data_IF_221388282291
#
_entry.id   IF_221388282291
#
_cell.length_a   1.000
_cell.length_b   1.000
_cell.length_c   1.000
_cell.angle_alpha   90.00
_cell.angle_beta   90.00
_cell.angle_gamma   90.00
#
_symmetry.space_group_name_H-M   'P 1'
#
loop_
_entity.id
_entity.type
_entity.pdbx_description
1 polymer ?
#
# COMPACT_ATOMS: atom_id res chain seq x y z
N UNK A 1 22.18 16.35 0.14
CA UNK A 1 22.07 15.58 -0.49
C UNK A 1 22.02 15.31 0.40
N UNK A 2 21.85 15.22 0.09
CA UNK A 2 22.20 14.57 -0.17
C UNK A 2 21.73 13.90 0.27
N UNK A 3 21.28 14.17 0.86
CA UNK A 3 21.16 13.12 0.70
C UNK A 3 20.79 12.00 1.17
N UNK A 4 20.58 11.73 1.23
CA UNK A 4 20.38 11.10 1.38
C UNK A 4 20.55 10.67 2.30
N UNK A 5 20.35 10.51 2.96
CA UNK A 5 20.44 10.29 2.80
C UNK A 5 20.37 9.29 3.34
N UNK A 6 20.55 9.54 4.39
CA UNK A 6 20.70 8.53 4.14
C UNK A 6 20.70 7.98 5.11
N UNK A 7 20.45 7.81 4.66
CA UNK A 7 19.87 6.83 5.42
C UNK A 7 19.73 6.32 5.44
N UNK A 8 19.42 6.13 5.81
CA UNK A 8 19.19 5.36 6.09
C UNK A 8 18.76 4.83 6.09
N UNK A 9 18.52 4.50 6.57
CA UNK A 9 17.69 4.65 6.82
C UNK A 9 17.10 4.31 7.23
N UNK A 10 16.42 4.01 7.49
CA UNK A 10 15.65 3.72 7.23
C UNK A 10 14.68 3.55 7.95
N UNK A 11 14.64 3.75 8.65
CA UNK A 11 14.13 3.43 9.90
C UNK A 11 13.24 4.19 9.69
N UNK A 12 12.77 5.33 9.91
CA UNK A 12 12.19 5.97 9.50
C UNK A 12 11.82 6.24 9.14
N UNK A 13 11.52 5.59 8.43
CA UNK A 13 10.99 5.97 6.99
C UNK A 13 10.02 6.25 6.84
N UNK A 14 9.64 6.29 7.34
CA UNK A 14 8.16 7.08 7.59
C UNK A 14 8.22 7.78 6.33
N UNK A 15 9.36 8.29 6.12
CA UNK A 15 9.63 9.15 5.04
C UNK A 15 9.93 8.55 3.39
N UNK A 16 9.11 8.84 2.63
CA UNK A 16 8.96 8.63 1.10
C UNK A 16 10.72 8.79 0.94
N UNK A 17 10.95 9.50 1.07
CA UNK A 17 12.70 9.79 0.93
C UNK A 17 13.17 9.13 0.85
N UNK A 18 13.10 8.15 1.90
CA UNK A 18 14.11 7.16 2.33
C UNK A 18 13.65 6.01 1.54
N UNK A 19 12.63 5.74 0.79
CA UNK A 19 12.61 4.44 -0.03
C UNK A 19 13.11 4.94 -1.18
N UNK A 20 13.19 6.41 -1.39
CA UNK A 20 13.48 6.76 -3.07
C UNK A 20 14.82 7.58 -3.32
N UNK A 21 15.43 7.40 -1.67
CA UNK A 21 16.91 8.56 -2.27
C UNK A 21 17.77 7.58 -1.21
N UNK A 22 17.78 7.75 0.31
CA UNK A 22 18.27 7.20 0.94
C UNK A 22 18.58 5.60 1.38
N UNK A 23 17.52 5.35 0.63
CA UNK A 23 17.38 3.59 1.06
C UNK A 23 18.80 3.11 0.07
N UNK A 24 19.18 3.92 -0.86
CA UNK A 24 19.88 3.92 -1.59
C UNK A 24 21.20 4.18 -2.20
N UNK A 25 22.15 3.87 -2.61
CA UNK A 25 23.46 4.24 -2.72
C UNK A 25 23.55 4.37 -3.84
N UNK A 26 22.42 3.21 -4.86
CA UNK A 26 22.50 3.46 -6.10
C UNK A 26 21.24 4.45 -6.61
N UNK A 27 21.02 5.35 -6.03
CA UNK A 27 19.77 6.62 -6.47
C UNK A 27 20.75 7.38 -7.77
N UNK A 28 21.81 7.15 -7.83
CA UNK A 28 22.28 7.76 -9.02
C UNK A 28 22.05 7.45 -9.94
N UNK A 29 21.80 6.04 -10.37
CA UNK A 29 21.15 5.31 -11.37
C UNK A 29 19.73 4.98 -11.74
N UNK A 30 19.13 5.84 -10.73
CA UNK A 30 17.69 5.66 -11.20
C UNK A 30 17.45 6.66 -11.09
N UNK A 31 17.93 8.29 -10.96
CA UNK A 31 17.89 9.23 -11.47
C UNK A 31 17.71 9.40 -12.62
N UNK A 32 18.15 8.58 -13.37
CA UNK A 32 18.06 8.62 -15.08
C UNK A 32 16.67 7.94 -15.66
N UNK A 33 16.21 7.15 -15.09
CA UNK A 33 15.08 6.88 -15.08
C UNK A 33 13.58 7.09 -14.97
N UNK A 34 12.71 7.36 -15.99
CA UNK A 34 11.16 7.89 -15.96
C UNK A 34 10.67 7.16 -14.86
N UNK A 35 9.58 7.22 -14.12
CA UNK A 35 9.14 7.10 -12.93
C UNK A 35 8.13 7.94 -12.71
N UNK A 36 6.91 7.74 -11.92
CA UNK A 36 5.66 7.89 -11.43
C UNK A 36 5.66 8.23 -10.15
N UNK A 37 4.87 9.04 -9.67
CA UNK A 37 4.76 8.98 -8.02
C UNK A 37 3.55 8.57 -7.78
N UNK A 38 3.61 7.64 -6.99
CA UNK A 38 1.94 6.93 -6.42
C UNK A 38 1.98 7.51 -4.77
N UNK A 39 0.48 7.59 -4.49
CA UNK A 39 0.30 7.40 -2.97
C UNK A 39 0.05 5.99 -2.59
N UNK A 40 0.56 5.75 -1.36
CA UNK A 40 0.37 4.04 -0.93
C UNK A 40 -1.15 4.64 -0.40
N UNK A 41 -2.10 3.29 -0.16
CA UNK A 41 -3.45 3.19 0.15
C UNK A 41 -3.25 2.59 1.42
N UNK A 42 -2.01 1.89 1.78
CA UNK A 42 -1.96 0.69 2.33
C UNK A 42 -0.89 1.10 2.91
N UNK A 43 -0.31 0.93 4.81
CA UNK A 43 1.24 0.72 4.76
C UNK A 43 1.70 -0.60 3.51
N UNK A 44 2.88 -0.41 3.89
CA UNK A 44 3.73 -1.56 2.54
C UNK A 44 5.11 -1.89 3.47
N UNK A 45 5.25 -2.66 2.90
CA UNK A 45 6.53 -3.21 2.90
C UNK A 45 7.44 -3.29 1.77
N UNK A 46 8.71 -3.28 2.18
CA UNK A 46 9.58 -3.15 0.90
C UNK A 46 10.11 -5.08 0.69
N UNK A 47 10.08 -5.30 -0.32
CA UNK A 47 10.49 -6.75 -1.26
C UNK A 47 11.67 -6.72 -1.60
N UNK A 48 12.58 -7.48 -2.42
CA UNK A 48 13.40 -7.90 -2.92
C UNK A 48 13.03 -8.87 -3.95
N UNK A 49 13.86 -8.96 -5.13
CA UNK A 49 13.84 -9.32 -6.57
C UNK A 49 13.30 -10.77 -6.01
N UNK A 50 13.16 -11.51 -5.05
CA UNK A 50 13.20 -12.98 -4.65
C UNK A 50 11.64 -12.34 -3.92
N UNK A 51 11.01 -11.62 -4.36
CA UNK A 51 9.77 -11.77 -3.44
C UNK A 51 10.11 -11.84 -2.01
N UNK A 52 10.79 -11.51 -1.28
CA UNK A 52 10.77 -11.86 0.18
C UNK A 52 10.76 -10.00 0.43
N UNK A 53 11.04 -10.13 1.94
CA UNK A 53 10.62 -8.91 2.34
C UNK A 53 12.22 -8.29 2.76
N UNK A 54 12.49 -7.31 1.97
CA UNK A 54 13.91 -7.33 1.89
C UNK A 54 14.45 -6.52 3.53
N UNK A 55 14.08 -6.23 4.33
CA UNK A 55 14.40 -5.36 5.70
C UNK A 55 13.02 -5.05 6.63
N UNK A 56 13.18 -4.29 7.64
CA UNK A 56 12.03 -4.28 8.70
C UNK A 56 11.28 -2.80 8.13
N UNK A 57 11.77 -2.13 7.51
CA UNK A 57 10.98 -0.58 7.17
C UNK A 57 9.73 -1.16 6.60
N UNK A 58 8.51 -0.23 7.21
CA UNK A 58 7.12 -0.17 6.76
C UNK A 58 7.03 1.08 6.15
N UNK A 59 7.06 1.28 4.86
CA UNK A 59 6.14 2.69 4.34
C UNK A 59 4.84 2.99 5.10
N UNK A 60 4.16 3.78 5.38
CA UNK A 60 3.02 4.68 5.56
C UNK A 60 1.90 4.52 4.96
N UNK A 61 0.66 4.17 4.80
CA UNK A 61 -0.09 5.04 4.33
C UNK A 61 -0.34 6.26 4.12
N UNK A 62 -0.67 6.92 2.63
CA UNK A 62 -0.48 7.99 2.58
C UNK A 62 0.91 8.34 1.99
N UNK A 63 1.85 7.67 2.38
CA UNK A 63 3.31 7.95 1.46
C UNK A 63 3.29 8.13 0.16
N UNK A 64 4.40 9.35 -0.64
CA UNK A 64 4.27 8.66 -1.99
C UNK A 64 5.87 8.32 -2.38
N UNK A 65 5.70 7.44 -3.24
CA UNK A 65 6.68 7.35 -3.69
C UNK A 65 6.99 6.80 -4.77
N UNK A 66 8.40 6.45 -5.49
CA UNK A 66 8.59 6.72 -6.90
C UNK A 66 8.41 5.14 -7.32
N UNK A 67 7.74 5.25 -8.57
CA UNK A 67 8.02 3.90 -8.65
C UNK A 67 8.55 3.95 -10.67
N UNK A 68 8.78 2.87 -10.92
CA UNK A 68 9.59 2.84 -12.25
C UNK A 68 9.24 1.36 -12.98
N UNK A 69 7.18 1.70 -13.04
CA UNK A 69 6.95 0.48 -13.83
C UNK A 69 6.44 -1.07 -12.74
N UNK A 70 6.13 -1.25 -13.18
CA UNK A 70 5.55 -2.82 -12.73
C UNK A 70 6.22 -4.55 -12.88
N UNK A 71 6.60 -5.08 -12.34
CA UNK A 71 6.83 -6.33 -12.56
C UNK A 71 5.93 -7.81 -11.53
N UNK A 72 6.32 -8.90 -12.16
CA UNK A 72 5.78 -10.18 -11.21
C UNK A 72 6.57 -10.45 -10.66
N UNK A 73 6.23 -11.18 -9.62
CA UNK A 73 7.55 -12.25 -9.05
C UNK A 73 6.53 -12.84 -8.13
N UNK A 74 6.50 -14.49 -8.51
CA UNK A 74 6.54 -15.25 -8.07
C UNK A 74 4.66 -15.42 -8.19
N UNK A 75 4.14 -14.68 -9.38
CA UNK A 75 3.11 -14.51 -9.56
C UNK A 75 2.20 -13.01 -8.79
N UNK A 76 3.23 -12.49 -8.29
CA UNK A 76 2.32 -11.64 -7.74
C UNK A 76 2.91 -9.99 -8.43
N UNK A 77 1.98 -9.21 -8.82
CA UNK A 77 2.39 -7.67 -8.72
C UNK A 77 2.84 -7.14 -7.86
N UNK A 78 3.90 -6.24 -8.22
CA UNK A 78 4.54 -5.64 -8.12
C UNK A 78 5.05 -4.66 -8.45
N UNK A 79 5.27 -3.26 -8.14
CA UNK A 79 5.57 -1.88 -8.54
C UNK A 79 7.38 -2.18 -8.08
N UNK A 80 7.84 -1.65 -9.25
CA UNK A 80 9.55 -1.49 -8.55
C UNK A 80 9.98 -0.21 -8.50
N UNK A 81 10.54 -0.14 -7.57
CA UNK A 81 10.81 1.22 -6.65
C UNK A 81 12.33 1.30 -6.56
N UNK A 82 12.59 1.93 -6.21
CA UNK A 82 14.33 2.65 -6.58
C UNK A 82 14.96 1.37 -5.41
N UNK A 83 16.03 1.50 -5.93
CA UNK A 83 17.21 0.51 -5.34
C UNK A 83 16.94 -0.97 -5.03
N UNK A 84 16.35 -1.68 -6.13
CA UNK A 84 15.92 -2.82 -6.63
C UNK A 84 14.93 -3.20 -5.12
N UNK A 85 14.36 -2.25 -4.65
CA UNK A 85 13.12 -2.35 -3.65
C UNK A 85 11.55 -2.93 -4.73
N UNK A 86 11.05 -3.81 -3.77
CA UNK A 86 9.21 -3.61 -5.00
C UNK A 86 8.37 -3.75 -3.76
N UNK A 87 7.50 -3.04 -4.31
CA UNK A 87 6.27 -2.94 -3.66
C UNK A 87 5.12 -3.54 -3.82
N UNK A 88 4.43 -4.27 -3.00
CA UNK A 88 3.26 -5.03 -3.70
C UNK A 88 1.78 -4.32 -4.24
N UNK A 89 1.72 -4.34 -5.43
CA UNK A 89 0.80 -3.10 -6.15
C UNK A 89 -0.72 -3.04 -6.01
N UNK A 90 -1.25 -4.29 -4.82
CA UNK A 90 -2.21 -4.33 -3.97
C UNK A 90 -2.42 -2.52 -3.18
N UNK A 91 -1.20 -2.25 -2.72
CA UNK A 91 -1.14 -1.63 -1.58
C UNK A 91 -0.98 -0.15 -2.48
N UNK A 92 -0.90 -0.57 -3.97
CA UNK A 92 -1.06 1.16 -4.60
C UNK A 92 -2.04 1.36 -5.24
N UNK A 93 -2.36 0.22 -5.92
CA UNK A 93 -4.24 0.07 -7.20
C UNK A 93 -5.06 -0.90 -6.35
N UNK A 94 -6.21 -0.35 -6.53
CA UNK A 94 -7.03 -1.13 -6.04
C UNK A 94 -7.43 -2.18 -6.60
N UNK A 95 -7.85 -3.36 -5.87
CA UNK A 95 -8.24 -4.48 -5.92
C UNK A 95 -9.79 -4.69 -6.24
N UNK A 96 -10.49 -5.18 -7.21
CA UNK A 96 -11.43 -4.45 -7.41
C UNK A 96 -13.14 -6.48 -6.60
N UNK A 97 -13.44 -5.77 -5.95
CA UNK A 97 -14.77 -6.93 -4.94
C UNK A 97 -15.79 -6.71 -4.67
N UNK A 98 -16.85 -7.57 -4.51
CA UNK A 98 -17.67 -7.63 -5.18
C UNK A 98 -18.43 -7.64 -3.49
N UNK A 99 -19.21 -6.57 -3.44
CA UNK A 99 -20.28 -7.07 -1.84
C UNK A 99 -21.17 -8.03 -2.00
N UNK A 100 -21.19 -8.51 -1.09
CA UNK A 100 -22.07 -9.82 -0.44
C UNK A 100 -23.30 -9.51 0.05
N UNK A 101 -23.15 -8.39 1.06
CA UNK A 101 -24.06 -7.78 1.86
C UNK A 101 -23.81 -6.53 1.63
N UNK A 102 -24.83 -5.50 1.91
CA UNK A 102 -24.86 -4.21 2.15
C UNK A 102 -24.02 -3.85 3.28
N UNK A 103 -22.96 -2.54 3.01
CA UNK A 103 -21.78 -2.28 4.15
C UNK A 103 -22.10 -0.99 4.17
N UNK A 104 -22.19 -0.82 5.52
CA UNK A 104 -21.55 0.82 6.17
C UNK A 104 -19.96 1.05 6.16
N UNK A 105 -19.85 2.61 6.42
CA UNK A 105 -18.20 3.12 6.68
C UNK A 105 -17.92 3.32 7.59
N UNK A 106 -16.74 2.78 7.65
CA UNK A 106 -15.99 2.61 9.20
C UNK A 106 -15.03 3.50 9.37
N UNK A 107 -14.81 4.53 9.93
CA UNK A 107 -13.76 5.45 10.18
C UNK A 107 -12.12 3.84 10.65
N UNK A 108 -10.98 4.90 10.78
CA UNK A 108 -10.09 3.72 11.25
C UNK A 108 -9.81 3.42 12.47
N UNK A 109 -10.86 4.39 13.57
CA UNK A 109 -11.42 3.68 14.63
C UNK A 109 -12.50 2.65 14.76
N UNK A 110 -12.93 2.36 13.49
CA UNK A 110 -13.99 1.29 13.83
C UNK A 110 -15.50 1.91 13.73
N UNK A 111 -15.44 3.43 13.88
CA UNK A 111 -16.93 3.98 14.03
C UNK A 111 -17.64 4.23 12.58
N UNK A 112 -18.41 4.56 12.83
CA UNK A 112 -19.35 4.35 11.52
C UNK A 112 -19.26 5.82 10.82
N UNK A 113 -18.92 6.00 9.64
CA UNK A 113 -18.83 7.19 9.03
C UNK A 113 -20.24 7.54 8.59
N UNK A 114 -20.65 8.68 8.63
CA UNK A 114 -21.74 8.92 8.10
C UNK A 114 -23.23 8.12 7.64
N UNK A 115 -24.31 8.48 6.89
CA UNK A 115 -25.57 7.66 7.02
C UNK A 115 -25.40 6.66 5.80
N UNK A 116 -24.23 6.76 4.89
CA UNK A 116 -24.39 6.06 3.29
C UNK A 116 -24.18 4.22 3.75
N UNK A 117 -24.94 3.89 2.37
CA UNK A 117 -24.66 2.39 2.67
C UNK A 117 -24.55 2.11 1.57
N UNK A 118 -23.65 1.20 0.97
CA UNK A 118 -22.86 0.59 0.18
C UNK A 118 -23.62 -0.43 0.14
N UNK A 119 -24.06 -0.96 -1.32
CA UNK A 119 -25.29 -1.68 -1.21
C UNK A 119 -24.51 -3.16 -1.74
N UNK A 120 -25.22 -4.18 -1.66
CA UNK A 120 -24.69 -5.74 -1.83
C UNK A 120 -24.83 -5.50 -3.40
N UNK A 121 -23.96 -6.24 -3.94
CA UNK A 121 -23.69 -6.64 -5.40
C UNK A 121 -22.45 -5.71 -5.95
N UNK A 122 -22.93 -3.97 -5.60
CA UNK A 122 -21.79 -3.00 -5.80
C UNK A 122 -20.47 -3.68 -5.75
N UNK A 123 -19.56 -3.08 -6.59
CA UNK A 123 -18.19 -3.98 -6.80
C UNK A 123 -17.34 -2.49 -6.29
N UNK A 124 -16.50 -2.44 -5.20
CA UNK A 124 -16.02 -1.59 -4.65
C UNK A 124 -14.16 -2.02 -4.60
N UNK A 125 -13.47 -1.14 -4.44
CA UNK A 125 -11.83 -1.21 -5.18
C UNK A 125 -11.33 -1.11 -3.31
N UNK A 126 -10.59 -2.13 -3.42
CA UNK A 126 -9.68 -2.02 -2.03
C UNK A 126 -8.38 -2.47 -2.17
N UNK A 127 -7.96 -1.95 -0.93
CA UNK A 127 -6.28 -1.76 -0.96
C UNK A 127 -5.61 -2.67 0.41
N UNK A 128 -4.91 -3.74 -0.49
CA UNK A 128 -3.52 -4.53 0.52
C UNK A 128 -4.33 -5.37 0.99
N UNK A 129 -3.95 -5.96 2.23
CA UNK A 129 -4.91 -6.92 3.22
C UNK A 129 -5.44 -6.54 4.10
N UNK A 130 -6.35 -7.04 4.58
CA UNK A 130 -7.48 -6.98 5.39
C UNK A 130 -7.22 -6.38 6.85
N UNK A 131 -7.23 -4.93 7.75
CA UNK A 131 -6.80 -4.69 8.61
C UNK A 131 -7.66 -5.24 9.78
N UNK A 132 -6.82 -5.27 11.15
CA UNK A 132 -7.82 -5.21 12.14
C UNK A 132 -8.15 -3.96 12.80
N UNK A 133 -9.32 -3.87 13.40
CA UNK A 133 -9.90 -2.79 14.15
C UNK A 133 -11.23 -3.21 15.12
N UNK A 134 -10.24 -2.95 16.47
CA UNK A 134 -11.26 -3.50 17.48
C UNK A 134 -11.81 -5.33 17.12
N UNK A 135 -10.97 -5.81 16.86
CA UNK A 135 -10.73 -7.22 16.69
C UNK A 135 -11.72 -8.00 15.76
N UNK A 136 -12.46 -7.10 14.84
CA UNK A 136 -12.65 -7.34 13.59
C UNK A 136 -12.07 -7.02 12.29
N UNK A 137 -12.21 -7.80 11.50
CA UNK A 137 -11.07 -7.51 9.63
C UNK A 137 -12.20 -6.52 9.32
N UNK A 138 -11.55 -5.47 8.46
CA UNK A 138 -11.92 -4.78 7.42
C UNK A 138 -11.03 -4.38 6.25
N UNK A 139 -11.78 -4.14 5.32
CA UNK A 139 -10.58 -3.70 4.24
C UNK A 139 -10.60 -1.94 3.90
N UNK A 140 -9.32 -1.13 3.52
CA UNK A 140 -9.55 -0.17 3.09
C UNK A 140 -9.89 0.24 1.74
N UNK A 141 -10.46 1.01 1.58
CA UNK A 141 -11.48 1.44 0.37
C UNK A 141 -11.27 2.60 -0.16
N UNK A 142 -10.05 3.46 0.62
CA UNK A 142 -9.71 4.89 1.04
C UNK A 142 -9.20 5.32 2.13
N UNK A 143 -8.79 6.71 1.87
CA UNK A 143 -8.18 7.49 2.97
C UNK A 143 -9.20 7.48 4.08
N UNK A 144 -8.83 6.68 4.96
CA UNK A 144 -9.86 6.59 6.69
C UNK A 144 -11.42 6.23 6.16
N UNK A 145 -10.88 5.71 5.25
CA UNK A 145 -12.24 4.72 5.20
C UNK A 145 -12.39 3.17 4.75
N UNK A 146 -13.53 3.03 5.66
CA UNK A 146 -13.11 1.02 5.61
C UNK A 146 -14.34 0.30 5.69
N UNK A 147 -14.80 -0.72 5.36
CA UNK A 147 -15.79 -1.97 4.70
C UNK A 147 -15.41 -2.87 5.88
N UNK A 148 -16.29 -3.66 6.40
CA UNK A 148 -15.95 -4.98 7.22
C UNK A 148 -16.07 -5.97 6.00
N UNK A 149 -14.71 -6.60 5.59
CA UNK A 149 -14.49 -8.06 5.06
C UNK A 149 -15.47 -8.72 5.18
N UNK A 150 -16.20 -8.77 6.16
CA UNK A 150 -17.44 -10.09 6.54
C UNK A 150 -18.46 -9.88 5.28
N UNK A 151 -18.09 -8.38 4.86
CA UNK A 151 -19.55 -7.99 3.99
C UNK A 151 -19.32 -8.03 2.21
N UNK A 152 -18.37 -9.42 1.86
CA UNK A 152 -17.76 -9.36 0.80
C UNK A 152 -17.34 -10.76 0.77
N UNK A 153 -18.12 -11.36 1.83
CA UNK A 153 -17.69 -13.15 1.67
C UNK A 153 -19.45 -13.40 1.94
N UNK A 154 -19.15 -14.74 1.28
CA UNK A 154 -20.05 -15.66 1.17
C UNK A 154 -20.20 -16.39 2.67
N UNK A 155 -21.70 -16.19 3.46
CA UNK A 155 -22.00 -16.70 4.58
C UNK A 155 -22.86 -18.09 4.52
#
# INVERSE_FOLDING_TARGET
YNHFMKANNFTKIANPDLANSELSPNAKQDSNKAFTVKALQHNAYLYNREGKRANKVILNLNSKVKTYGTTTINGRKFYVAANNYYIAAGNIDATKRKLTHNAYIYSQYGNRIGRKVVKQHQVVGTYGDPVGIRGKSYYIIGSGRYLKRANFETR
#
